data_IF_040804584359
#
_entry.id   IF_040804584359
#
_cell.length_a   1.000
_cell.length_b   1.000
_cell.length_c   1.000
_cell.angle_alpha   90.00
_cell.angle_beta   90.00
_cell.angle_gamma   90.00
#
_symmetry.space_group_name_H-M   'P 1'
#
loop_
_entity.id
_entity.type
_entity.pdbx_description
1 polymer ?
#
# COMPACT_ATOMS: atom_id res chain seq x y z
N UNK A 1 3.96 -13.16 2.25
CA UNK A 1 4.33 -13.21 0.62
C UNK A 1 3.92 -11.93 0.49
N UNK A 2 4.84 -11.10 -0.04
CA UNK A 2 4.16 -9.64 -0.44
C UNK A 2 4.11 -10.02 -1.98
N UNK A 3 2.94 -10.15 -2.79
CA UNK A 3 2.38 -10.86 -3.78
C UNK A 3 1.86 -9.63 -4.41
N UNK A 4 1.82 -8.00 -4.07
CA UNK A 4 0.44 -7.05 -4.31
C UNK A 4 0.61 -6.84 -5.82
N UNK A 5 1.99 -7.50 -6.35
CA UNK A 5 1.68 -6.64 -8.07
C UNK A 5 1.14 -7.18 -9.20
N UNK A 6 0.44 -8.53 -8.53
CA UNK A 6 0.86 -9.23 -9.81
C UNK A 6 -0.99 -9.44 -9.68
N UNK A 7 -1.73 -8.70 -9.21
CA UNK A 7 -3.69 -9.12 -9.15
C UNK A 7 -4.16 -8.21 -9.91
N UNK A 8 -3.53 -8.10 -10.92
CA UNK A 8 -4.48 -7.55 -12.23
C UNK A 8 -5.77 -7.98 -12.81
N UNK A 9 -5.49 -9.34 -12.77
CA UNK A 9 -6.64 -10.61 -12.78
C UNK A 9 -7.56 -11.17 -11.84
N UNK A 10 -8.77 -10.39 -11.65
CA UNK A 10 -9.65 -11.35 -10.72
C UNK A 10 -10.37 -11.51 -11.39
N UNK A 11 -11.24 -12.84 -9.97
CA UNK A 11 -12.60 -13.24 -10.49
C UNK A 11 -13.33 -12.12 -10.48
N UNK A 12 -14.31 -12.39 -10.77
CA UNK A 12 -15.72 -11.81 -10.90
C UNK A 12 -17.21 -12.05 -9.90
N UNK A 13 -16.20 -12.37 -8.97
CA UNK A 13 -16.53 -12.64 -7.55
C UNK A 13 -16.73 -12.17 -6.50
N UNK A 14 -18.25 -11.43 -6.21
CA UNK A 14 -18.20 -10.40 -5.53
C UNK A 14 -17.46 -10.68 -3.91
N UNK A 15 -17.29 -9.52 -3.40
CA UNK A 15 -16.57 -9.78 -1.90
C UNK A 15 -17.61 -10.18 -0.87
N UNK A 16 -17.30 -11.54 -0.02
CA UNK A 16 -18.00 -11.61 0.72
C UNK A 16 -18.38 -10.69 1.65
N UNK A 17 -20.27 -10.84 2.48
CA UNK A 17 -20.67 -9.28 3.32
C UNK A 17 -20.12 -9.54 4.23
N UNK A 18 -19.15 -10.61 5.30
CA UNK A 18 -18.63 -10.11 6.29
C UNK A 18 -17.00 -9.59 6.10
N UNK A 19 -16.21 -10.21 5.08
CA UNK A 19 -15.16 -9.55 4.56
C UNK A 19 -15.37 -8.00 4.47
N UNK A 20 -16.50 -7.51 3.77
CA UNK A 20 -16.89 -5.86 3.25
C UNK A 20 -16.82 -5.73 4.40
N UNK A 21 -17.97 -6.11 5.54
CA UNK A 21 -18.04 -5.74 7.13
C UNK A 21 -16.62 -5.12 7.57
N UNK A 22 -15.98 -6.31 7.67
CA UNK A 22 -14.71 -6.13 8.61
C UNK A 22 -13.74 -5.02 7.69
N UNK A 23 -13.69 -5.28 6.46
CA UNK A 23 -12.70 -4.29 5.77
C UNK A 23 -13.32 -2.63 6.06
N UNK A 24 -14.75 -2.30 6.27
CA UNK A 24 -15.02 -1.02 6.21
C UNK A 24 -14.53 -0.83 7.39
N UNK A 25 -14.64 -1.47 8.76
CA UNK A 25 -14.58 -1.18 9.84
C UNK A 25 -12.94 -1.17 10.73
N UNK A 26 -12.10 -1.66 9.60
CA UNK A 26 -10.30 -1.18 9.36
C UNK A 26 -10.30 -0.46 9.03
N UNK A 27 -10.99 0.50 7.54
CA UNK A 27 -10.81 1.36 6.57
C UNK A 27 -11.25 2.48 7.86
N UNK A 28 -11.82 2.77 8.42
CA UNK A 28 -12.73 3.81 9.35
C UNK A 28 -11.76 3.85 10.27
N UNK A 29 -11.06 2.63 11.15
CA UNK A 29 -10.26 2.72 11.76
C UNK A 29 -9.03 3.58 11.75
N UNK A 30 -8.47 3.40 10.37
CA UNK A 30 -7.23 3.85 9.55
C UNK A 30 -7.43 5.28 9.25
N UNK A 31 -8.69 5.76 8.91
CA UNK A 31 -8.92 6.93 8.79
C UNK A 31 -8.72 7.53 9.95
N UNK A 32 -9.51 7.23 11.03
CA UNK A 32 -9.57 8.12 12.43
C UNK A 32 -7.60 8.65 12.74
N UNK A 33 -6.97 7.30 12.42
CA UNK A 33 -5.62 7.40 13.12
C UNK A 33 -5.13 8.61 12.27
N UNK A 34 -5.34 8.24 11.36
CA UNK A 34 -4.14 8.89 10.14
C UNK A 34 -4.97 10.41 9.60
N UNK A 35 -6.26 10.76 10.03
CA UNK A 35 -7.17 11.94 9.17
C UNK A 35 -7.35 11.39 7.31
N UNK A 36 -7.00 10.22 7.12
CA UNK A 36 -7.27 10.22 5.81
C UNK A 36 -8.84 9.91 5.32
N UNK A 37 -9.25 9.82 3.93
CA UNK A 37 -10.40 9.45 3.68
C UNK A 37 -10.89 8.59 2.83
N UNK A 38 -10.34 7.33 3.25
CA UNK A 38 -9.90 6.03 2.53
C UNK A 38 -11.70 5.44 2.26
N UNK A 39 -12.09 4.96 1.10
CA UNK A 39 -13.11 4.36 0.78
C UNK A 39 -13.45 2.99 0.10
N UNK A 40 -13.75 2.11 0.57
CA UNK A 40 -14.32 0.88 -0.02
C UNK A 40 -15.40 1.13 -1.17
N UNK A 41 -14.94 1.37 -2.50
CA UNK A 41 -16.22 1.11 -3.57
C UNK A 41 -16.06 -0.10 -4.00
N UNK A 42 -17.56 -0.54 -4.02
CA UNK A 42 -17.71 -2.05 -4.54
C UNK A 42 -18.93 -2.22 -5.48
N UNK A 43 -18.46 -2.96 -6.59
CA UNK A 43 -19.45 -2.92 -7.97
C UNK A 43 -19.45 -1.35 -8.90
N UNK A 44 -18.08 -1.40 -9.10
CA UNK A 44 -17.69 -0.27 -10.10
C UNK A 44 -16.81 -0.77 -10.70
N UNK A 45 -16.93 -1.43 -12.37
CA UNK A 45 -16.27 -1.80 -13.39
C UNK A 45 -15.74 -0.83 -13.92
N UNK A 46 -16.51 0.15 -14.34
CA UNK A 46 -16.20 0.91 -14.76
C UNK A 46 -14.73 2.10 -14.55
N UNK A 47 -14.56 2.23 -13.31
CA UNK A 47 -12.97 2.46 -12.74
C UNK A 47 -11.66 1.57 -13.99
N UNK A 48 -11.76 0.61 -14.08
CA UNK A 48 -11.03 -0.10 -15.05
C UNK A 48 -11.65 -0.93 -16.39
N UNK A 49 -12.73 -0.46 -16.96
CA UNK A 49 -12.74 -0.71 -18.22
C UNK A 49 -12.59 0.06 -19.32
N UNK A 50 -11.86 1.10 -19.14
CA UNK A 50 -11.26 2.25 -19.60
C UNK A 50 -9.59 1.56 -20.57
N UNK A 51 -9.68 2.35 -21.74
CA UNK A 51 -8.06 2.01 -22.15
C UNK A 51 -6.97 2.05 -21.57
N UNK A 52 -6.95 3.01 -20.28
CA UNK A 52 -5.86 3.21 -19.29
C UNK A 52 -5.84 1.60 -18.57
N UNK A 53 -6.99 1.03 -18.38
CA UNK A 53 -6.91 -0.16 -17.69
C UNK A 53 -6.35 -1.36 -18.65
N UNK A 54 -6.33 -1.21 -19.75
CA UNK A 54 -6.03 -2.05 -20.94
C UNK A 54 -4.36 -2.07 -20.88
N UNK A 55 -4.05 -0.65 -20.89
CA UNK A 55 -2.30 -0.83 -20.47
C UNK A 55 -1.64 -1.16 -19.38
N UNK A 56 -2.93 -1.51 -18.00
CA UNK A 56 -2.19 -2.01 -16.90
C UNK A 56 -2.87 -3.07 -16.66
N UNK A 57 -3.33 -4.07 -17.86
CA UNK A 57 -3.58 -5.21 -17.75
C UNK A 57 -4.87 -6.44 -17.14
N UNK A 58 -5.48 -4.80 -16.30
CA UNK A 58 -6.11 -5.43 -15.47
C UNK A 58 -7.95 -5.85 -16.23
N UNK A 59 -8.47 -7.31 -15.68
CA UNK A 59 -9.44 -7.57 -15.94
C UNK A 59 -10.42 -7.93 -14.51
N UNK A 60 -11.66 -7.99 -14.46
CA UNK A 60 -12.71 -9.03 -13.91
C UNK A 60 -12.53 -7.58 -12.57
N UNK A 61 -11.65 -6.58 -12.37
CA UNK A 61 -11.49 -5.74 -11.54
C UNK A 61 -13.03 -4.63 -10.83
N UNK A 62 -13.64 -4.91 -10.07
CA UNK A 62 -14.92 -4.56 -9.80
C UNK A 62 -15.12 -3.60 -8.55
N UNK A 63 -14.35 -3.64 -7.52
CA UNK A 63 -14.04 -3.31 -6.53
C UNK A 63 -12.94 -2.78 -5.99
N UNK A 64 -12.34 -1.06 -5.28
CA UNK A 64 -10.97 -0.82 -4.98
C UNK A 64 -11.46 0.17 -3.78
N UNK A 65 -10.29 0.46 -3.33
CA UNK A 65 -10.02 1.47 -2.05
C UNK A 65 -9.40 2.60 -2.83
N UNK A 66 -10.97 3.89 -2.90
CA UNK A 66 -10.13 5.34 -3.05
C UNK A 66 -9.26 6.11 -2.06
N UNK A 67 -7.89 6.04 -2.10
CA UNK A 67 -7.43 7.00 -1.15
C UNK A 67 -7.38 8.09 -1.44
N UNK A 68 -8.09 8.61 -0.51
CA UNK A 68 -8.29 10.20 -0.33
C UNK A 68 -7.93 11.11 1.04
N UNK A 69 -7.65 12.26 0.63
CA UNK A 69 -7.09 12.99 2.15
C UNK A 69 -6.45 14.46 1.35
N UNK A 70 -6.49 14.95 2.38
CA UNK A 70 -6.23 16.49 2.69
C UNK A 70 -4.65 16.55 1.62
N UNK A 71 -4.89 17.56 0.98
CA UNK A 71 -3.69 18.39 0.06
C UNK A 71 -2.57 18.60 1.25
N UNK A 72 -1.56 18.06 0.88
CA UNK A 72 -0.22 18.62 1.86
C UNK A 72 1.06 17.60 1.69
N UNK A 73 2.11 17.98 2.24
CA UNK A 73 3.25 16.91 1.86
C UNK A 73 3.34 15.64 2.43
N UNK A 74 2.60 15.41 3.36
CA UNK A 74 2.10 13.97 4.09
C UNK A 74 1.62 12.90 3.31
N UNK A 75 0.73 13.96 2.38
CA UNK A 75 -0.30 12.57 1.81
C UNK A 75 -0.02 11.68 1.33
N UNK A 76 0.94 11.87 0.29
CA UNK A 76 1.51 10.29 -0.14
C UNK A 76 2.21 9.67 0.99
N UNK A 77 2.96 9.95 1.62
CA UNK A 77 3.49 8.45 2.45
C UNK A 77 2.50 7.92 3.59
N UNK A 78 1.73 9.11 4.03
CA UNK A 78 0.30 8.60 4.51
C UNK A 78 -0.06 7.96 3.86
N UNK A 79 -0.52 8.24 2.58
CA UNK A 79 -1.50 7.15 2.23
C UNK A 79 -0.76 5.95 1.85
N UNK A 80 0.78 5.63 1.24
CA UNK A 80 1.37 4.49 1.32
C UNK A 80 1.20 3.63 2.98
N UNK A 81 1.70 4.44 3.85
CA UNK A 81 1.84 3.75 5.18
C UNK A 81 -0.01 3.02 5.45
N UNK A 82 -0.88 3.89 5.45
CA UNK A 82 -2.21 3.61 5.70
C UNK A 82 -2.33 2.29 5.15
N UNK A 83 -2.62 3.09 3.48
CA UNK A 83 -3.04 1.79 2.34
C UNK A 83 -2.43 0.40 2.82
N UNK A 84 -1.24 0.57 3.39
CA UNK A 84 -0.42 -0.77 2.78
C UNK A 84 -0.76 -1.61 4.37
N UNK A 85 -1.44 -0.67 5.81
CA UNK A 85 -2.14 -1.38 6.59
C UNK A 85 -3.21 -2.34 6.03
N UNK A 86 -4.27 -1.65 5.50
CA UNK A 86 -5.50 -1.68 4.60
C UNK A 86 -5.08 -3.17 3.85
N UNK A 87 -4.16 -3.15 2.44
CA UNK A 87 -3.18 -3.93 2.03
C UNK A 87 -3.22 -5.75 2.80
N UNK A 88 -2.14 -5.86 3.57
CA UNK A 88 -2.00 -6.74 4.76
C UNK A 88 -3.37 -7.03 5.19
N UNK A 89 -4.31 -6.17 5.83
CA UNK A 89 -5.69 -6.41 6.45
C UNK A 89 -6.34 -7.36 5.71
N UNK A 90 -6.61 -6.87 4.38
CA UNK A 90 -7.25 -7.46 3.32
C UNK A 90 -6.80 -8.94 3.15
N UNK A 91 -5.40 -8.97 3.00
CA UNK A 91 -4.82 -10.34 2.42
C UNK A 91 -5.17 -11.24 3.50
N UNK A 92 -5.06 -10.86 4.98
CA UNK A 92 -5.77 -11.94 6.02
C UNK A 92 -7.05 -12.51 5.78
N UNK A 93 -8.04 -11.69 5.05
CA UNK A 93 -9.31 -12.08 4.26
C UNK A 93 -9.29 -12.91 3.47
N UNK A 94 -7.99 -13.06 2.91
CA UNK A 94 -8.26 -13.92 1.40
C UNK A 94 -8.08 -13.14 0.48
N UNK A 95 -8.27 -11.65 0.36
CA UNK A 95 -8.73 -11.02 -0.61
C UNK A 95 -6.82 -10.27 -1.52
N UNK A 96 -6.80 -10.30 -2.60
CA UNK A 96 -5.66 -9.25 -3.05
C UNK A 96 -6.04 -8.51 -3.65
N UNK A 97 -5.34 -7.56 -3.73
CA UNK A 97 -4.71 -5.71 -4.04
C UNK A 97 -3.61 -6.11 -5.15
N UNK A 98 -4.02 -4.85 -5.48
CA UNK A 98 -3.04 -4.15 -6.78
C UNK A 98 -3.18 -2.03 -6.41
N UNK A 99 -1.75 -1.50 -6.04
CA UNK A 99 -1.58 -0.77 -5.99
C UNK A 99 -2.32 -0.03 -7.71
N UNK A 100 -2.66 1.04 -7.81
CA UNK A 100 -2.79 1.57 -9.10
C UNK A 100 -2.55 3.29 -9.00
N UNK A 101 -1.89 3.75 -9.59
CA UNK A 101 -1.50 5.29 -10.00
C UNK A 101 -2.16 6.05 -11.08
N UNK A 102 -2.33 5.07 -12.36
CA UNK A 102 -2.21 5.77 -13.40
C UNK A 102 -3.27 5.45 -14.07
N UNK A 103 -3.36 3.82 -14.17
CA UNK A 103 -4.00 3.18 -15.16
C UNK A 103 -6.05 2.80 -14.68
N UNK A 104 -6.49 3.90 -14.11
CA UNK A 104 -8.09 3.86 -13.82
C UNK A 104 -8.50 5.14 -14.26
N UNK A 105 -9.93 4.90 -14.22
CA UNK A 105 -10.47 5.76 -14.82
C UNK A 105 -11.18 6.85 -13.50
N UNK A 106 -11.37 8.25 -13.24
CA UNK A 106 -11.92 8.37 -11.93
C UNK A 106 -13.50 8.35 -12.08
N UNK A 107 -14.14 7.62 -11.41
CA UNK A 107 -15.57 7.75 -11.55
C UNK A 107 -16.26 8.46 -10.13
N UNK A 108 -16.23 9.97 -10.80
CA UNK A 108 -16.74 10.74 -9.81
C UNK A 108 -17.89 10.31 -8.74
N UNK A 109 -18.70 9.92 -9.27
CA UNK A 109 -20.26 9.52 -8.23
C UNK A 109 -19.75 8.68 -7.60
N UNK A 110 -18.58 7.83 -7.80
CA UNK A 110 -18.72 6.44 -6.97
C UNK A 110 -17.73 6.73 -5.38
N UNK A 111 -17.03 7.79 -5.20
CA UNK A 111 -16.20 8.34 -4.04
C UNK A 111 -16.48 9.63 -3.91
N UNK A 112 -16.28 10.14 -2.71
CA UNK A 112 -16.33 11.83 -2.10
C UNK A 112 -15.19 11.95 -2.15
N UNK A 113 -15.18 13.41 -2.38
CA UNK A 113 -13.94 14.25 -2.04
C UNK A 113 -13.80 15.68 -1.41
N UNK A 114 -13.61 16.04 -0.28
CA UNK A 114 -14.47 16.66 0.14
C UNK A 114 -13.39 18.18 0.29
N UNK A 115 -13.85 19.35 0.21
CA UNK A 115 -13.42 20.20 0.14
C UNK A 115 -11.93 20.61 0.74
N UNK A 116 -10.75 20.71 0.13
CA UNK A 116 -9.00 20.97 0.52
C UNK A 116 -8.80 19.48 0.08
N UNK A 117 -9.42 18.28 0.06
CA UNK A 117 -8.78 17.12 -0.71
C UNK A 117 -8.62 16.71 -2.29
N UNK A 118 -7.93 15.54 -2.05
CA UNK A 118 -7.76 15.36 -3.72
C UNK A 118 -7.57 13.52 -3.36
N UNK A 119 -8.43 12.65 -4.40
CA UNK A 119 -7.85 11.21 -4.54
C UNK A 119 -6.37 11.20 -4.58
N UNK A 120 -5.34 10.54 -4.07
CA UNK A 120 -3.82 10.25 -4.15
C UNK A 120 -4.04 8.94 -5.11
N UNK A 121 -4.40 7.63 -5.25
CA UNK A 121 -4.56 6.67 -5.62
C UNK A 121 -5.52 5.79 -5.48
N UNK A 122 -5.56 4.57 -6.11
CA UNK A 122 -6.56 3.70 -5.86
C UNK A 122 -5.71 2.38 -5.41
N UNK A 123 -6.40 1.51 -5.40
CA UNK A 123 -5.80 0.25 -4.86
C UNK A 123 -7.20 -0.54 -5.30
N UNK A 124 -6.60 -1.46 -6.12
CA UNK A 124 -7.74 -2.40 -6.52
C UNK A 124 -7.88 -3.49 -5.77
N UNK A 125 -9.27 -4.21 -5.24
CA UNK A 125 -9.18 -5.26 -4.28
C UNK A 125 -10.24 -6.20 -4.96
N UNK A 126 -9.82 -7.74 -4.41
CA UNK A 126 -11.03 -8.72 -4.72
C UNK A 126 -10.18 -10.01 -4.31
N UNK A 127 -11.02 -11.20 -5.12
CA UNK A 127 -10.73 -12.44 -5.27
C UNK A 127 -9.35 -12.59 -6.69
N UNK A 128 -8.28 -12.85 -6.56
CA UNK A 128 -7.23 -12.80 -7.39
C UNK A 128 -7.02 -14.18 -7.91
N UNK A 129 -7.05 -14.04 -9.16
CA UNK A 129 -7.12 -15.64 -10.33
C UNK A 129 -5.68 -16.35 -9.84
N UNK A 130 -4.89 -15.87 -9.59
CA UNK A 130 -3.45 -16.42 -9.13
C UNK A 130 -3.17 -15.77 -7.65
N UNK A 131 -2.23 -16.48 -6.59
CA UNK A 131 -1.37 -15.92 -5.72
C UNK A 131 -0.31 -15.32 -5.26
N UNK A 132 -0.47 -14.69 -6.86
CA UNK A 132 1.11 -14.11 -7.35
C UNK A 132 2.35 -14.64 -7.56
N UNK A 133 3.45 -13.61 -7.47
CA UNK A 133 4.61 -14.78 -7.77
C UNK A 133 5.83 -14.14 -6.76
N UNK A 134 6.76 -14.83 -5.99
CA UNK A 134 7.65 -14.87 -5.19
C UNK A 134 8.42 -13.21 -5.65
N UNK A 135 8.80 -12.16 -4.55
CA UNK A 135 9.18 -10.70 -4.57
C UNK A 135 10.83 -11.11 -4.98
N UNK A 136 11.24 -9.98 -5.44
CA UNK A 136 12.66 -9.84 -5.96
C UNK A 136 12.92 -8.37 -5.37
N UNK A 137 13.77 -8.97 -4.43
CA UNK A 137 14.24 -7.88 -3.01
C UNK A 137 15.80 -7.44 -3.55
N UNK A 138 16.12 -6.45 -3.66
CA UNK A 138 17.50 -5.73 -3.13
C UNK A 138 18.44 -6.78 -1.87
N UNK A 139 19.76 -6.42 -2.24
CA UNK A 139 20.35 -6.72 -1.37
C UNK A 139 20.27 -5.63 -0.06
N UNK A 140 20.26 -6.02 1.68
CA UNK A 140 19.93 -5.34 2.37
C UNK A 140 20.87 -3.76 2.26
N UNK A 141 22.08 -3.97 2.13
CA UNK A 141 22.93 -2.97 2.25
C UNK A 141 22.82 -1.83 1.30
N UNK A 142 21.84 -1.99 0.45
CA UNK A 142 21.26 -1.30 -0.65
C UNK A 142 20.42 -0.09 -0.37
N UNK A 143 19.42 -0.81 0.88
CA UNK A 143 18.63 0.10 1.49
C UNK A 143 18.76 0.80 3.07
N UNK A 144 19.69 0.39 3.87
CA UNK A 144 19.94 0.75 5.08
C UNK A 144 21.13 1.62 4.90
N UNK A 145 21.47 2.29 6.10
CA UNK A 145 22.82 3.14 6.58
C UNK A 145 22.95 2.92 8.14
N UNK A 146 23.77 2.09 8.69
CA UNK A 146 24.03 1.92 9.88
C UNK A 146 26.10 1.66 10.45
N UNK A 147 26.17 2.66 11.51
CA UNK A 147 27.60 2.34 11.61
C UNK A 147 28.43 1.27 12.14
N UNK A 148 27.78 0.63 13.05
CA UNK A 148 27.73 -0.82 13.14
C UNK A 148 26.90 -2.23 12.89
N UNK A 149 27.27 -3.08 13.37
CA UNK A 149 26.20 -4.14 13.64
C UNK A 149 25.20 -4.20 14.18
N UNK A 150 24.14 -3.64 13.44
CA UNK A 150 22.62 -3.53 13.71
C UNK A 150 21.80 -4.79 14.70
N UNK A 151 20.81 -4.55 15.50
CA UNK A 151 20.13 -5.50 15.97
C UNK A 151 19.15 -5.89 15.32
N UNK A 152 18.95 -7.39 15.45
CA UNK A 152 18.15 -8.89 14.94
C UNK A 152 16.95 -7.89 14.46
N UNK A 153 16.43 -6.95 15.49
CA UNK A 153 14.97 -6.46 15.15
C UNK A 153 14.68 -5.59 14.31
N UNK A 154 16.16 -4.64 13.63
CA UNK A 154 16.41 -3.49 12.75
C UNK A 154 16.45 -4.23 11.34
N UNK A 155 17.09 -5.71 11.36
CA UNK A 155 17.52 -6.58 10.33
C UNK A 155 16.23 -7.20 9.47
N UNK A 156 15.46 -7.59 11.25
CA UNK A 156 14.12 -7.74 10.67
C UNK A 156 13.31 -7.00 9.81
N UNK A 157 12.94 -5.92 10.45
CA UNK A 157 12.31 -4.41 9.91
C UNK A 157 12.85 -4.35 8.31
N UNK A 158 14.42 -4.61 8.08
CA UNK A 158 14.33 -4.58 6.63
C UNK A 158 14.00 -5.41 5.37
N UNK A 159 14.00 -6.45 6.17
CA UNK A 159 13.89 -7.85 5.49
C UNK A 159 11.92 -7.56 5.31
N UNK A 160 11.40 -7.45 6.57
CA UNK A 160 9.90 -6.76 6.12
C UNK A 160 10.12 -5.77 5.29
N UNK A 161 10.69 -5.23 5.40
CA UNK A 161 10.50 -3.79 3.95
C UNK A 161 10.74 -3.46 2.78
N UNK A 162 12.23 -4.79 2.55
CA UNK A 162 12.45 -5.33 1.19
C UNK A 162 11.16 -5.94 0.31
N UNK A 163 10.02 -6.90 1.41
CA UNK A 163 8.99 -7.15 0.66
C UNK A 163 7.95 -5.54 0.58
N UNK A 164 8.36 -4.84 0.65
CA UNK A 164 6.97 -4.10 0.75
C UNK A 164 6.45 -3.87 -0.78
N UNK A 165 5.57 -3.73 -1.63
CA UNK A 165 5.49 -3.24 -3.16
C UNK A 165 5.70 -2.18 -3.41
N UNK A 166 6.56 -1.78 -4.44
CA UNK A 166 6.85 -0.40 -4.64
C UNK A 166 6.49 -0.61 -6.24
N UNK A 167 6.55 0.93 -6.44
CA UNK A 167 6.34 1.23 -7.88
C UNK A 167 7.71 0.65 -8.83
N UNK A 168 7.32 -0.08 -10.07
CA UNK A 168 8.04 -1.10 -10.68
C UNK A 168 9.02 -1.93 -10.28
N UNK A 169 8.95 -1.94 -8.97
CA UNK A 169 9.45 -2.85 -7.89
C UNK A 169 11.06 -2.17 -7.25
N UNK A 170 10.94 -0.78 -7.67
CA UNK A 170 12.02 0.21 -7.59
C UNK A 170 13.18 0.03 -6.41
N UNK A 171 12.18 -0.19 -5.32
CA UNK A 171 12.71 -0.12 -3.29
C UNK A 171 13.51 0.98 -3.50
N UNK A 172 13.14 2.60 -3.66
CA UNK A 172 13.94 3.23 -3.46
C UNK A 172 13.77 4.28 -1.87
N UNK A 173 14.15 3.45 -1.18
CA UNK A 173 14.04 3.96 0.31
C UNK A 173 15.47 3.54 0.78
N UNK A 174 15.88 4.18 1.61
CA UNK A 174 16.79 3.94 3.11
C UNK A 174 16.39 4.42 4.48
N UNK A 175 16.67 3.36 5.33
CA UNK A 175 16.37 3.41 6.94
C UNK A 175 17.66 3.76 7.45
N UNK A 176 17.78 3.99 8.75
CA UNK A 176 19.24 4.75 9.11
C UNK A 176 18.68 4.15 10.49
N UNK A 177 19.75 3.64 11.26
CA UNK A 177 19.33 3.83 12.98
C UNK A 177 20.23 4.44 13.51
N UNK A 178 20.36 5.61 14.58
CA UNK A 178 20.75 5.92 15.62
C UNK A 178 20.37 5.22 17.36
N UNK A 179 21.07 4.11 17.93
CA UNK A 179 20.73 3.89 18.93
C UNK A 179 19.16 3.18 18.96
N UNK A 180 18.28 3.18 19.46
CA UNK A 180 16.72 2.79 19.35
C UNK A 180 15.74 3.66 18.00
N UNK A 181 16.45 4.75 17.40
CA UNK A 181 15.63 5.68 16.82
C UNK A 181 16.05 5.44 15.29
N UNK A 182 14.99 5.05 14.70
CA UNK A 182 14.84 4.86 13.10
C UNK A 182 14.51 5.99 12.35
N UNK A 183 15.37 6.17 11.65
CA UNK A 183 14.64 7.49 10.06
C UNK A 183 14.70 6.71 8.94
N UNK A 184 13.73 6.79 8.19
CA UNK A 184 13.67 6.55 6.72
C UNK A 184 13.28 7.56 5.94
N UNK A 185 13.77 7.66 4.58
CA UNK A 185 13.82 8.30 3.08
C UNK A 185 13.64 7.58 1.94
N UNK A 186 12.74 8.47 1.28
CA UNK A 186 12.31 8.11 -0.01
C UNK A 186 13.62 8.65 -0.98
N UNK A 187 14.22 8.01 -2.07
CA UNK A 187 15.23 8.14 -2.64
C UNK A 187 14.08 8.59 -4.08
N UNK A 188 15.24 9.60 -4.98
CA UNK A 188 14.77 10.19 -6.01
C UNK A 188 13.67 9.23 -6.71
N UNK A 189 12.78 9.48 -7.19
CA UNK A 189 11.37 8.77 -8.14
C UNK A 189 10.03 8.59 -8.42
N UNK A 190 9.46 8.20 -9.35
CA UNK A 190 8.27 8.10 -9.45
C UNK A 190 7.58 7.02 -8.17
N UNK A 191 6.34 8.20 -7.31
CA UNK A 191 5.39 7.08 -6.58
C UNK A 191 6.49 7.43 -5.04
N UNK A 192 7.77 7.37 -4.84
CA UNK A 192 8.89 6.89 -4.24
C UNK A 192 8.53 7.31 -2.41
N UNK A 193 7.59 8.25 -1.97
CA UNK A 193 6.89 9.03 -1.53
C UNK A 193 5.81 7.85 -1.05
N UNK A 194 5.02 7.74 -1.80
CA UNK A 194 4.47 6.42 -1.43
C UNK A 194 4.89 5.28 -0.92
N UNK A 195 5.42 4.44 -1.89
CA UNK A 195 6.93 3.52 -1.67
C UNK A 195 7.24 3.31 -0.46
N UNK A 196 7.53 4.71 0.17
CA UNK A 196 8.48 5.06 1.61
C UNK A 196 7.40 4.68 2.80
N UNK A 197 5.92 5.05 2.64
CA UNK A 197 5.11 4.74 3.30
C UNK A 197 4.67 3.35 3.54
N UNK A 198 4.56 2.80 2.22
CA UNK A 198 4.40 1.15 2.16
C UNK A 198 5.50 0.68 2.95
N UNK A 199 6.65 0.66 2.65
CA UNK A 199 8.11 0.11 3.45
C UNK A 199 7.91 0.47 4.69
N UNK A 200 7.75 1.62 6.06
CA UNK A 200 7.84 1.56 7.02
C UNK A 200 7.08 1.23 7.19
N UNK A 201 5.68 1.02 6.89
CA UNK A 201 4.90 -0.15 7.31
C UNK A 201 5.32 -1.48 7.89
N UNK A 202 5.95 -1.93 6.30
CA UNK A 202 6.28 -3.24 6.54
C UNK A 202 7.70 -3.40 7.59
N UNK A 203 8.37 -2.62 7.48
CA UNK A 203 9.71 -1.90 8.26
C UNK A 203 8.82 -2.68 10.20
N UNK A 204 7.93 -1.75 10.48
CA UNK A 204 7.10 -1.35 11.79
C UNK A 204 6.74 -3.36 12.49
N UNK A 205 6.66 -4.06 11.13
CA UNK A 205 5.49 -5.20 10.95
C UNK A 205 7.16 -5.94 11.45
N UNK A 206 7.87 -5.89 10.85
CA UNK A 206 8.91 -6.89 11.24
C UNK A 206 9.70 -6.60 12.41
N UNK A 207 10.27 -5.63 12.60
CA UNK A 207 10.85 -4.95 13.96
C UNK A 207 10.08 -5.01 15.22
N UNK A 208 8.64 -5.34 15.05
CA UNK A 208 8.22 -4.75 15.96
C UNK A 208 8.12 -3.47 16.39
N UNK A 209 6.97 -2.56 17.11
CA UNK A 209 6.81 -1.34 17.38
C UNK A 209 7.62 -1.07 18.53
N UNK A 210 7.50 -1.63 19.29
CA UNK A 210 8.16 -1.94 20.85
C UNK A 210 9.79 -1.09 20.91
N UNK A 211 10.58 -1.77 19.69
CA UNK A 211 11.73 -1.99 19.69
C UNK A 211 12.48 -0.30 19.49
N UNK A 212 11.69 0.23 18.69
CA UNK A 212 11.81 1.84 17.99
C UNK A 212 10.99 2.75 18.25
N UNK A 213 11.99 4.16 18.06
CA UNK A 213 11.26 5.11 17.55
C UNK A 213 11.24 5.77 16.25
N UNK A 214 10.31 6.70 15.86
CA UNK A 214 10.57 6.88 14.28
C UNK A 214 11.22 8.25 15.17
N UNK A 215 12.13 8.81 14.23
CA UNK A 215 12.96 9.74 14.28
C UNK A 215 11.90 11.41 13.55
#
# INVERSE_FOLDING_TARGET
SAASDVYKRQLEKPIDPQSVQLLRAFIDSCNRESGLHMQLVLNEPNAFSGLMAHYGKFSGVQNYIAVVGKKGSELKEKSGYFGEKVVLYAQSLGLNTCWVAMTYSKIKTAFQIDAGEKLCLVISIGYGQTQGVPHQSKPRESVMKVESNPPAWFLQGIDAALLAPTAMNQQKFTFSLQGNTVSAKAGIGFYSKIDLGIAKYHFEVGAGKENFLWA
#
